data_IF_117676013604
#
_entry.id   IF_117676013604
#
_cell.length_a   1.000
_cell.length_b   1.000
_cell.length_c   1.000
_cell.angle_alpha   90.00
_cell.angle_beta   90.00
_cell.angle_gamma   90.00
#
_symmetry.space_group_name_H-M   'P 1'
#
loop_
_entity.id
_entity.type
_entity.pdbx_description
1 polymer ?
#
# COMPACT_ATOMS: atom_id res chain seq x y z
N UNK A 1 -18.60 -31.35 19.60
CA UNK A 1 -17.66 -30.79 18.18
C UNK A 1 -16.98 -29.56 17.94
N UNK A 2 -16.18 -29.18 18.80
CA UNK A 2 -15.49 -27.85 18.35
C UNK A 2 -16.02 -27.64 16.68
N UNK A 3 -16.34 -26.58 16.50
CA UNK A 3 -15.82 -26.28 15.29
C UNK A 3 -14.60 -25.93 14.51
N UNK A 4 -14.61 -26.12 12.92
CA UNK A 4 -12.94 -25.45 12.48
C UNK A 4 -12.63 -24.22 13.45
N UNK A 5 -11.20 -24.61 13.76
CA UNK A 5 -10.72 -23.56 14.25
C UNK A 5 -10.72 -22.22 13.42
N UNK A 6 -11.07 -21.12 13.58
CA UNK A 6 -11.19 -19.76 12.92
C UNK A 6 -9.29 -19.26 13.38
N UNK A 7 -8.53 -19.77 13.63
CA UNK A 7 -7.17 -19.38 14.23
C UNK A 7 -5.93 -19.51 12.82
N UNK A 8 -6.87 -20.10 11.68
CA UNK A 8 -5.92 -20.58 10.90
C UNK A 8 -6.42 -19.60 9.70
N UNK A 9 -6.81 -18.67 9.73
CA UNK A 9 -7.18 -17.64 8.67
C UNK A 9 -6.42 -17.57 7.76
N UNK A 10 -5.58 -17.62 6.39
CA UNK A 10 -4.71 -16.98 6.14
C UNK A 10 -5.00 -15.25 5.18
N UNK A 11 -4.55 -14.51 5.85
CA UNK A 11 -4.69 -12.94 5.88
C UNK A 11 -4.88 -12.82 4.34
N UNK A 12 -5.48 -13.44 3.03
CA UNK A 12 -5.53 -12.80 1.65
C UNK A 12 -5.38 -11.66 1.25
N UNK A 13 -6.34 -10.77 1.69
CA UNK A 13 -6.81 -9.29 1.40
C UNK A 13 -5.15 -8.89 1.93
N UNK A 14 -5.31 -9.21 3.31
CA UNK A 14 -3.09 -8.14 3.65
C UNK A 14 -2.28 -8.76 3.04
N UNK A 15 -2.01 -9.98 2.61
CA UNK A 15 -0.90 -10.56 1.36
C UNK A 15 -1.09 -9.76 0.78
N UNK A 16 -2.21 -9.61 -0.38
CA UNK A 16 -2.71 -8.98 -1.34
C UNK A 16 -2.23 -7.22 -1.57
N UNK A 17 -2.76 -6.73 -0.47
CA UNK A 17 -2.29 -5.42 0.04
C UNK A 17 -0.73 -4.96 0.08
N UNK A 18 0.14 -5.94 0.76
CA UNK A 18 1.21 -5.86 0.87
C UNK A 18 1.43 -5.87 -0.32
N UNK A 19 1.66 -7.22 -1.31
CA UNK A 19 2.01 -7.34 -2.32
C UNK A 19 1.96 -5.91 -3.50
N UNK A 20 0.60 -5.85 -3.42
CA UNK A 20 0.13 -4.02 -3.87
C UNK A 20 1.36 -3.12 -3.80
N UNK A 21 1.61 -2.46 -2.75
CA UNK A 21 2.38 -1.95 -1.95
C UNK A 21 4.04 -2.02 -2.68
N UNK A 22 4.49 -3.14 -2.34
CA UNK A 22 5.64 -3.78 -2.98
C UNK A 22 5.99 -3.98 -4.92
N UNK A 23 4.95 -3.94 -5.25
CA UNK A 23 4.81 -3.57 -6.62
C UNK A 23 5.16 -2.50 -6.76
N UNK A 24 3.59 -1.51 -6.40
CA UNK A 24 3.75 -0.29 -6.47
C UNK A 24 5.04 0.49 -6.42
N UNK A 25 6.05 0.13 -5.32
CA UNK A 25 7.47 0.86 -4.90
C UNK A 25 8.56 0.45 -6.32
N UNK A 26 8.20 -0.73 -6.66
CA UNK A 26 9.37 -1.23 -7.68
C UNK A 26 8.79 -0.45 -8.90
N UNK A 27 7.52 -0.25 -9.44
CA UNK A 27 7.01 0.66 -10.63
C UNK A 27 7.76 2.35 -10.22
N UNK A 28 7.81 2.23 -8.83
CA UNK A 28 8.42 3.88 -8.36
C UNK A 28 9.69 3.73 -8.75
N UNK A 29 10.49 2.98 -8.15
CA UNK A 29 12.04 2.99 -8.82
C UNK A 29 12.28 2.75 -10.06
N UNK A 30 11.24 2.17 -11.34
CA UNK A 30 11.77 2.02 -12.66
C UNK A 30 11.33 3.93 -13.22
N UNK A 31 10.71 4.82 -12.32
CA UNK A 31 10.63 6.16 -12.85
C UNK A 31 11.73 6.61 -12.65
N UNK A 32 13.08 6.40 -11.99
CA UNK A 32 14.38 7.13 -11.53
C UNK A 32 14.22 7.68 -10.38
N UNK A 33 13.11 7.11 -9.32
CA UNK A 33 13.08 7.86 -7.84
C UNK A 33 14.28 7.18 -7.49
N UNK A 34 14.69 7.93 -6.64
CA UNK A 34 16.27 7.59 -5.27
C UNK A 34 15.26 6.87 -4.23
N UNK A 35 15.14 5.59 -3.99
CA UNK A 35 14.59 4.69 -2.67
C UNK A 35 14.87 4.71 -1.13
N UNK A 36 16.19 6.05 -1.07
CA UNK A 36 16.43 6.08 0.35
C UNK A 36 16.08 7.26 0.71
N UNK A 37 16.75 8.56 -0.23
CA UNK A 37 15.68 9.98 -0.18
C UNK A 37 15.48 10.64 -1.65
N UNK A 38 14.01 9.99 -1.94
CA UNK A 38 13.13 10.51 -2.97
C UNK A 38 13.09 11.88 -2.99
N UNK A 39 13.41 12.84 -4.15
CA UNK A 39 12.51 14.05 -3.99
C UNK A 39 11.26 14.49 -4.25
N UNK A 40 10.70 15.14 -3.85
CA UNK A 40 9.26 15.30 -4.26
C UNK A 40 8.65 15.17 -5.71
N UNK A 41 9.30 15.62 -6.68
CA UNK A 41 9.61 16.06 -8.07
C UNK A 41 9.91 14.31 -8.63
N UNK A 42 10.46 13.42 -8.11
CA UNK A 42 10.78 11.90 -8.44
C UNK A 42 9.51 11.48 -7.66
N UNK A 43 8.87 11.49 -6.47
CA UNK A 43 7.90 11.34 -5.75
C UNK A 43 6.48 11.39 -6.92
N UNK A 44 6.07 12.78 -7.22
CA UNK A 44 5.33 13.06 -7.89
C UNK A 44 5.49 12.43 -9.83
N UNK A 45 6.65 11.94 -10.08
CA UNK A 45 6.84 11.40 -11.12
C UNK A 45 6.27 9.83 -10.75
N UNK A 46 6.87 9.48 -9.92
CA UNK A 46 6.60 8.08 -9.50
C UNK A 46 4.49 7.80 -9.18
N UNK A 47 3.91 9.11 -9.49
CA UNK A 47 2.40 9.39 -9.10
C UNK A 47 2.13 9.74 -7.68
N UNK A 48 3.00 10.07 -6.92
CA UNK A 48 2.09 10.69 -5.55
C UNK A 48 1.24 11.68 -5.91
N UNK A 49 0.16 11.83 -4.81
CA UNK A 49 -0.29 13.29 -4.80
C UNK A 49 0.22 14.36 -5.16
N UNK A 50 -0.36 15.43 -5.75
CA UNK A 50 0.44 16.58 -6.11
C UNK A 50 -0.90 17.57 -6.32
N UNK A 51 -1.15 18.58 -5.60
CA UNK A 51 -2.96 19.06 -5.71
C UNK A 51 -3.01 19.88 -6.85
N UNK A 52 -1.65 20.42 -7.91
CA UNK A 52 -2.20 21.32 -8.88
C UNK A 52 -2.44 20.19 -10.12
N UNK A 53 -1.69 18.81 -10.19
CA UNK A 53 -1.79 17.76 -11.04
C UNK A 53 -3.16 16.85 -10.80
N UNK A 54 -3.34 16.60 -9.45
CA UNK A 54 -4.48 15.38 -8.71
C UNK A 54 -6.11 16.18 -9.12
N UNK A 55 -6.12 17.51 -9.11
CA UNK A 55 -7.20 18.01 -8.77
C UNK A 55 -7.67 18.61 -10.65
N UNK A 56 -7.12 18.72 -11.18
CA UNK A 56 -6.86 18.97 -13.04
C UNK A 56 -6.90 17.89 -13.98
N UNK A 57 -5.71 17.65 -14.27
CA UNK A 57 -5.70 16.39 -15.22
C UNK A 57 -5.39 15.09 -15.05
N UNK A 58 -5.00 14.54 -13.82
CA UNK A 58 -4.27 13.39 -13.27
C UNK A 58 -5.10 13.09 -11.69
N UNK A 59 -6.52 12.82 -12.09
CA UNK A 59 -7.29 12.63 -10.57
C UNK A 59 -6.88 10.78 -10.34
N UNK A 60 -6.40 9.91 -11.41
CA UNK A 60 -6.01 8.67 -10.65
C UNK A 60 -5.04 8.91 -10.15
N UNK A 61 -4.00 9.93 -9.20
CA UNK A 61 -3.26 10.16 -8.76
C UNK A 61 -3.40 9.80 -6.98
N UNK A 62 -5.09 9.80 -6.92
CA UNK A 62 -5.78 9.43 -5.29
C UNK A 62 -5.66 8.47 -5.02
N UNK A 63 -5.49 7.65 -6.10
CA UNK A 63 -5.49 6.30 -6.20
C UNK A 63 -3.77 5.68 -6.05
N UNK A 64 -2.76 5.92 -6.92
CA UNK A 64 -1.45 5.63 -6.94
C UNK A 64 -0.85 6.22 -5.70
N UNK A 65 -1.26 7.41 -5.50
CA UNK A 65 -0.57 7.72 -4.09
C UNK A 65 -0.36 6.90 -2.51
N UNK A 66 -1.09 6.08 -3.03
CA UNK A 66 -1.47 4.72 -1.68
C UNK A 66 -0.66 3.88 -2.03
N UNK A 67 0.13 3.45 -2.93
CA UNK A 67 0.81 2.75 -3.40
C UNK A 67 2.75 3.47 -3.55
N UNK A 68 2.59 4.90 -3.82
CA UNK A 68 3.88 5.22 -3.74
C UNK A 68 4.75 5.61 -2.29
N UNK A 69 5.81 5.49 -2.21
CA UNK A 69 6.62 5.04 -0.98
C UNK A 69 7.83 5.97 -0.73
N UNK A 70 8.33 7.14 -0.03
CA UNK A 70 9.32 7.78 0.27
C UNK A 70 10.78 6.72 0.48
N UNK A 71 10.96 5.46 -0.31
CA UNK A 71 11.91 5.03 0.34
C UNK A 71 11.69 4.01 1.00
N UNK A 72 12.71 3.23 1.29
CA UNK A 72 12.98 2.07 2.00
C UNK A 72 12.25 1.80 3.45
N UNK A 73 12.62 2.69 4.43
CA UNK A 73 12.16 2.75 5.39
C UNK A 73 10.70 2.82 5.42
N UNK A 74 10.41 4.10 5.18
CA UNK A 74 8.85 4.13 4.89
C UNK A 74 7.50 3.06 4.42
N UNK A 75 8.81 2.62 3.18
CA UNK A 75 7.92 1.33 2.69
C UNK A 75 7.97 0.24 3.73
N UNK A 76 8.94 0.05 4.32
CA UNK A 76 9.09 -1.37 5.52
C UNK A 76 8.30 -1.04 6.39
N UNK A 77 7.86 0.01 7.09
CA UNK A 77 7.71 0.83 8.21
C UNK A 77 5.52 0.35 7.98
N UNK A 78 5.59 0.82 6.68
CA UNK A 78 3.81 0.82 6.38
C UNK A 78 3.56 -0.57 5.89
N UNK A 79 4.66 -1.68 5.65
CA UNK A 79 4.51 -3.33 5.66
C UNK A 79 4.02 -3.69 6.93
N UNK A 80 5.21 -3.82 7.55
CA UNK A 80 5.03 -4.16 9.21
C UNK A 80 3.22 -3.60 9.54
N UNK A 81 2.99 -2.22 9.62
CA UNK A 81 1.78 -1.77 9.90
C UNK A 81 0.36 -2.31 9.58
N UNK A 82 0.61 -2.47 7.83
CA UNK A 82 -0.50 -3.14 7.32
C UNK A 82 -0.58 -4.90 7.84
N UNK A 83 0.53 -5.08 7.65
CA UNK A 83 0.86 -7.06 7.87
C UNK A 83 -0.22 -6.81 9.72
N UNK A 84 0.29 -6.18 10.55
CA UNK A 84 -0.29 -6.14 12.09
C UNK A 84 -1.38 -5.91 11.81
N UNK A 85 -2.12 -4.34 11.36
CA UNK A 85 -3.03 -3.98 11.37
C UNK A 85 -4.48 -4.59 10.38
N UNK A 86 -3.99 -4.90 9.20
CA UNK A 86 -4.34 -5.71 7.82
C UNK A 86 -4.93 -7.17 8.25
N UNK A 87 -3.88 -8.02 9.22
CA UNK A 87 -4.46 -8.90 9.73
C UNK A 87 -5.23 -9.01 10.75
N UNK A 88 -5.02 -8.52 11.75
CA UNK A 88 -6.38 -7.90 13.06
C UNK A 88 -7.47 -7.32 12.57
N UNK A 89 -7.71 -6.70 10.99
CA UNK A 89 -8.76 -6.26 10.77
C UNK A 89 -9.81 -7.22 9.98
N UNK A 90 -8.79 -8.33 9.48
CA UNK A 90 -9.45 -9.30 8.24
C UNK A 90 -9.43 -10.38 9.27
N UNK A 91 -9.17 -10.76 10.49
CA UNK A 91 -9.47 -11.53 11.17
C UNK A 91 -11.04 -11.41 11.90
N UNK A 92 -11.30 -10.11 11.93
CA UNK A 92 -12.84 -9.58 12.83
C UNK A 92 -13.88 -8.97 12.01
N UNK A 93 -13.23 -8.42 10.64
CA UNK A 93 -14.56 -7.75 9.90
C UNK A 93 -14.66 -8.19 8.47
N UNK A 94 -13.13 -9.28 7.91
CA UNK A 94 -13.35 -9.98 6.88
C UNK A 94 -12.64 -9.18 5.80
N UNK A 95 -12.74 -9.92 4.46
CA UNK A 95 -11.74 -9.97 3.24
C UNK A 95 -12.00 -8.33 2.68
N UNK A 96 -13.45 -7.87 2.80
CA UNK A 96 -13.84 -6.73 2.03
C UNK A 96 -13.58 -5.80 2.55
N UNK A 97 -13.76 -5.46 4.12
CA UNK A 97 -13.66 -4.78 4.98
C UNK A 97 -12.02 -4.62 5.04
N UNK A 98 -10.91 -5.06 5.03
CA UNK A 98 -9.59 -5.02 4.62
C UNK A 98 -9.65 -4.50 3.50
N UNK A 99 -9.90 -4.26 2.35
CA UNK A 99 -9.61 -4.07 1.45
C UNK A 99 -10.11 -2.26 1.15
N UNK A 100 -11.43 -2.26 1.59
CA UNK A 100 -11.85 -0.69 1.60
C UNK A 100 -11.38 0.22 2.47
N UNK A 101 -10.90 -0.52 3.84
CA UNK A 101 -10.50 0.70 5.15
C UNK A 101 -8.89 0.98 5.08
#
# INVERSE_FOLDING_TARGET
MPGPRRDLQIPLATIALVAVVAVGFAVGMSTGMVPVTPTAQELVAAGASYGPRTLDDEPWRIVTAAVVHAGWVHLVVNVLALAVMGVALERRAGRAATVVV
#
